data_IF_495124329335
#
_entry.id   IF_495124329335
#
_cell.length_a   1.000
_cell.length_b   1.000
_cell.length_c   1.000
_cell.angle_alpha   90.00
_cell.angle_beta   90.00
_cell.angle_gamma   90.00
#
_symmetry.space_group_name_H-M   'P 1'
#
loop_
_entity.id
_entity.type
_entity.pdbx_description
1 polymer ?
#
# COMPACT_ATOMS: atom_id res chain seq x y z
N UNK A 1 24.81 -11.40 10.05
CA UNK A 1 25.43 -10.77 8.62
C UNK A 1 25.48 -8.99 8.55
N UNK A 2 26.83 -8.42 9.11
CA UNK A 2 26.84 -6.69 9.13
C UNK A 2 25.82 -6.31 8.58
N UNK A 3 25.75 -4.95 10.01
CA UNK A 3 24.93 -3.86 9.50
C UNK A 3 25.35 -3.15 8.46
N UNK A 4 25.31 -3.71 7.27
CA UNK A 4 25.81 -2.74 6.15
C UNK A 4 24.56 -1.70 5.46
N UNK A 5 23.57 -1.42 6.32
CA UNK A 5 22.74 -0.37 6.14
C UNK A 5 22.04 -0.46 7.32
N UNK A 6 21.75 0.76 7.44
CA UNK A 6 21.34 1.63 8.51
C UNK A 6 19.80 2.52 8.31
N UNK A 7 19.27 2.91 9.51
CA UNK A 7 17.66 3.29 9.32
C UNK A 7 17.92 4.66 8.46
N UNK A 8 18.88 5.59 8.53
CA UNK A 8 19.44 6.56 7.31
C UNK A 8 19.57 6.08 6.00
N UNK A 9 19.43 5.01 5.64
CA UNK A 9 19.35 4.35 4.28
C UNK A 9 18.22 4.95 3.50
N UNK A 10 17.31 4.63 4.47
CA UNK A 10 15.74 4.83 4.31
C UNK A 10 15.02 6.24 3.78
N UNK A 11 14.96 6.15 2.73
CA UNK A 11 14.42 7.38 2.40
C UNK A 11 13.15 8.10 2.77
N UNK A 12 12.46 6.97 3.01
CA UNK A 12 11.16 7.47 3.27
C UNK A 12 10.43 6.29 3.04
N UNK A 13 8.81 6.16 3.64
CA UNK A 13 7.77 5.49 3.01
C UNK A 13 7.22 5.91 2.38
N UNK A 14 6.06 4.81 1.96
CA UNK A 14 5.29 4.88 0.31
C UNK A 14 4.39 5.83 -0.07
N UNK A 15 4.08 6.13 1.38
CA UNK A 15 2.78 7.36 1.93
C UNK A 15 3.55 8.67 1.43
N UNK A 16 4.47 8.80 2.45
CA UNK A 16 5.97 10.10 1.73
C UNK A 16 5.85 9.97 0.61
N UNK A 17 6.02 9.29 -0.48
CA UNK A 17 6.23 9.73 -1.88
C UNK A 17 4.61 9.87 -2.32
N UNK A 18 3.81 8.83 -2.04
CA UNK A 18 2.60 9.84 -2.91
C UNK A 18 2.10 11.12 -2.03
N UNK A 19 2.47 11.38 -0.81
CA UNK A 19 2.19 12.81 -0.49
C UNK A 19 2.83 13.95 -0.81
N UNK A 20 3.97 13.99 -1.85
CA UNK A 20 5.29 14.15 -2.15
C UNK A 20 6.02 15.13 -0.75
N UNK A 21 6.22 14.32 0.26
CA UNK A 21 6.48 14.95 1.12
C UNK A 21 8.37 14.47 1.00
N UNK A 22 8.70 13.18 0.18
CA UNK A 22 9.89 12.48 0.02
C UNK A 22 9.48 12.30 -1.53
N UNK A 23 10.63 12.79 -2.34
CA UNK A 23 10.66 12.95 -3.86
C UNK A 23 10.75 11.09 -4.21
N UNK A 24 10.19 10.81 -5.40
CA UNK A 24 10.13 9.33 -6.07
C UNK A 24 11.46 9.09 -6.74
N UNK A 25 11.80 8.78 -7.83
CA UNK A 25 12.68 8.03 -8.68
C UNK A 25 12.64 9.14 -9.27
N UNK A 26 14.03 9.74 -9.55
CA UNK A 26 14.25 10.97 -10.61
C UNK A 26 15.23 11.36 -11.26
N UNK A 27 15.55 10.13 -12.05
CA UNK A 27 16.23 9.80 -13.10
C UNK A 27 15.86 8.36 -13.22
N UNK A 28 16.75 8.12 -14.78
CA UNK A 28 16.95 6.71 -15.02
C UNK A 28 18.21 5.78 -14.63
N UNK A 29 19.10 6.71 -14.17
CA UNK A 29 20.68 5.92 -13.57
C UNK A 29 20.36 5.70 -12.06
N UNK A 30 19.36 6.08 -11.71
CA UNK A 30 18.88 5.37 -9.93
C UNK A 30 18.65 3.99 -10.11
N UNK A 31 18.82 3.43 -8.95
CA UNK A 31 18.48 2.11 -8.87
C UNK A 31 17.66 2.24 -7.40
N UNK A 32 16.47 2.39 -7.48
CA UNK A 32 15.41 2.83 -5.98
C UNK A 32 14.49 0.98 -5.70
N UNK A 33 15.15 0.88 -4.48
CA UNK A 33 14.28 -0.14 -3.74
C UNK A 33 13.38 0.13 -3.19
N UNK A 34 11.69 -0.70 -3.23
CA UNK A 34 10.77 -0.58 -2.49
C UNK A 34 10.63 -2.01 -1.69
N UNK A 35 10.77 -1.65 -0.42
CA UNK A 35 10.44 -2.91 0.55
C UNK A 35 9.14 -3.26 1.15
N UNK A 36 8.33 -3.89 0.95
CA UNK A 36 6.80 -3.87 2.29
C UNK A 36 6.93 -5.07 2.45
N UNK A 37 6.27 -5.10 3.65
CA UNK A 37 6.19 -6.61 4.11
C UNK A 37 4.37 -6.87 4.57
N UNK A 38 3.50 -6.01 3.65
CA UNK A 38 2.16 -5.89 3.67
C UNK A 38 1.88 -5.12 4.68
N UNK A 39 0.12 -4.35 4.55
CA UNK A 39 -0.02 -3.29 5.09
C UNK A 39 -1.93 -3.85 4.95
N UNK A 40 -2.17 -4.11 6.18
CA UNK A 40 -4.11 -4.28 6.70
C UNK A 40 -4.73 -3.38 6.11
N UNK A 41 -4.17 -1.96 6.46
CA UNK A 41 -4.89 -1.03 5.79
C UNK A 41 -5.35 -0.45 4.49
N UNK A 42 -4.00 -1.12 3.64
CA UNK A 42 -3.88 -1.14 1.82
C UNK A 42 -5.18 -2.39 1.53
N UNK A 43 -5.13 -3.80 2.39
CA UNK A 43 -6.08 -4.61 2.20
C UNK A 43 -7.70 -4.25 2.89
N UNK A 44 -7.89 -3.93 3.64
CA UNK A 44 -9.12 -3.16 4.26
C UNK A 44 -9.95 -2.30 3.00
N UNK A 45 -8.81 -1.07 2.91
CA UNK A 45 -9.39 -0.08 1.96
C UNK A 45 -9.92 -0.92 0.26
N UNK A 46 -8.87 -1.89 -0.24
CA UNK A 46 -9.03 -2.28 -1.38
C UNK A 46 -10.66 -3.34 -1.53
N UNK A 47 -10.78 -4.09 -0.24
CA UNK A 47 -12.02 -4.47 0.17
C UNK A 47 -12.99 -4.02 -0.11
N UNK A 48 -13.02 -2.88 0.94
CA UNK A 48 -14.27 -1.49 0.83
C UNK A 48 -14.42 -0.89 -0.42
N UNK A 49 -13.25 -0.59 -1.23
CA UNK A 49 -13.21 0.05 -2.88
C UNK A 49 -14.08 -0.54 -3.78
N UNK A 50 -13.95 -2.37 -3.41
CA UNK A 50 -14.73 -3.43 -4.58
C UNK A 50 -15.72 -3.90 -4.03
N UNK A 51 -16.37 -3.42 -2.29
CA UNK A 51 -17.36 -3.85 -1.96
C UNK A 51 -18.42 -2.81 -2.35
N UNK A 52 -17.87 -1.59 -2.27
CA UNK A 52 -18.67 -0.04 -2.63
C UNK A 52 -19.26 -0.51 -3.93
N UNK A 53 -18.71 -0.96 -4.89
CA UNK A 53 -18.75 -1.02 -6.44
C UNK A 53 -20.00 -2.32 -6.28
N UNK A 54 -19.55 -3.24 -6.13
CA UNK A 54 -20.54 -4.47 -5.99
C UNK A 54 -21.61 -4.21 -5.98
N UNK A 55 -21.75 -3.07 -4.44
CA UNK A 55 -23.18 -2.95 -4.33
C UNK A 55 -23.61 -1.90 -4.81
N UNK A 56 -22.83 -0.97 -5.93
CA UNK A 56 -23.74 -0.15 -6.42
C UNK A 56 -24.03 -0.93 -7.89
N UNK A 57 -23.48 -2.05 -8.34
CA UNK A 57 -23.80 -2.68 -9.37
C UNK A 57 -24.41 -3.97 -9.01
N UNK A 58 -25.09 -4.12 -8.25
CA UNK A 58 -25.59 -5.19 -7.63
C UNK A 58 -25.30 -6.59 -7.89
N UNK A 59 -23.93 -6.84 -7.30
CA UNK A 59 -22.88 -7.64 -7.39
C UNK A 59 -23.32 -8.50 -6.23
N UNK A 60 -23.16 -9.49 -6.23
CA UNK A 60 -22.84 -10.23 -4.98
C UNK A 60 -24.30 -11.24 -4.80
N UNK A 61 -23.95 -12.20 -3.00
CA UNK A 61 -25.01 -12.63 -2.22
C UNK A 61 -25.08 -12.11 -0.87
N UNK A 62 -26.19 -11.77 -0.86
CA UNK A 62 -26.72 -11.69 0.59
C UNK A 62 -26.70 -12.68 1.67
N UNK A 63 -25.87 -12.95 2.36
CA UNK A 63 -25.86 -13.83 3.39
C UNK A 63 -26.27 -13.29 4.93
N UNK A 64 -27.62 -14.06 5.23
CA UNK A 64 -28.04 -14.16 6.75
C UNK A 64 -27.06 -14.16 7.71
N UNK A 65 -26.62 -13.21 8.74
CA UNK A 65 -26.17 -13.64 10.12
C UNK A 65 -26.76 -14.64 11.04
N UNK A 66 -26.01 -15.39 11.48
CA UNK A 66 -26.28 -15.97 12.49
C UNK A 66 -26.21 -15.26 13.65
N UNK A 67 -27.00 -15.48 14.59
CA UNK A 67 -26.97 -14.70 16.32
C UNK A 67 -25.52 -15.87 16.63
#
# INVERSE_FOLDING_TARGET
GEGRITKNAIKGEIGNVIGGDVPGRSSDEQITIYKSCGNTAQDLYAAHAIYTKAVTQHKGTDIELQD
#
